data_IF_558591063154
#
_entry.id   IF_558591063154
#
_cell.length_a   1.000
_cell.length_b   1.000
_cell.length_c   1.000
_cell.angle_alpha   90.00
_cell.angle_beta   90.00
_cell.angle_gamma   90.00
#
_symmetry.space_group_name_H-M   'P 1'
#
loop_
_entity.id
_entity.type
_entity.pdbx_description
1 polymer ?
#
# COMPACT_ATOMS: atom_id res chain seq x y z
N UNK A 1 28.63 -20.20 -3.38
CA UNK A 1 27.07 -20.62 -2.95
C UNK A 1 27.12 -20.30 -1.44
N UNK A 2 27.55 -21.22 -0.66
CA UNK A 2 26.88 -21.21 0.82
C UNK A 2 27.41 -20.20 1.59
N UNK A 3 27.95 -18.82 0.97
CA UNK A 3 28.33 -17.69 1.41
C UNK A 3 27.37 -16.19 1.39
N UNK A 4 26.79 -16.49 -0.12
CA UNK A 4 25.83 -16.06 -0.16
C UNK A 4 24.26 -16.05 0.23
N UNK A 5 23.71 -17.53 0.22
CA UNK A 5 22.87 -17.96 1.35
C UNK A 5 22.43 -17.38 2.68
N UNK A 6 24.08 -17.32 3.27
CA UNK A 6 23.91 -16.93 4.61
C UNK A 6 24.40 -15.24 4.84
N UNK A 7 24.50 -14.44 4.13
CA UNK A 7 24.28 -13.26 3.67
C UNK A 7 23.13 -12.20 3.27
N UNK A 8 22.36 -13.23 2.37
CA UNK A 8 20.74 -13.42 2.01
C UNK A 8 20.24 -13.47 3.45
N UNK A 9 20.45 -14.91 4.55
CA UNK A 9 19.36 -15.00 5.79
C UNK A 9 19.66 -14.01 6.69
N UNK A 10 20.80 -13.15 6.87
CA UNK A 10 21.05 -12.46 8.06
C UNK A 10 20.34 -11.19 7.58
N UNK A 11 20.60 -10.57 6.08
CA UNK A 11 19.35 -9.75 5.88
C UNK A 11 18.03 -9.91 5.58
N UNK A 12 17.44 -10.94 5.70
CA UNK A 12 16.72 -11.23 5.47
C UNK A 12 15.45 -11.24 7.34
N UNK A 13 16.56 -11.71 8.30
CA UNK A 13 16.17 -11.82 9.57
C UNK A 13 15.80 -9.99 10.03
N UNK A 14 17.32 -9.13 9.74
CA UNK A 14 17.51 -7.78 10.24
C UNK A 14 16.49 -7.14 9.29
N UNK A 15 15.76 -6.93 8.24
CA UNK A 15 14.94 -6.80 7.63
C UNK A 15 13.65 -6.92 8.41
N UNK A 16 13.34 -8.16 8.53
CA UNK A 16 12.09 -8.84 8.92
C UNK A 16 12.35 -7.75 10.79
N UNK A 17 12.71 -7.72 11.26
CA UNK A 17 12.67 -7.34 12.67
C UNK A 17 12.72 -5.84 12.86
N UNK A 18 13.11 -4.94 11.47
CA UNK A 18 13.22 -3.26 11.58
C UNK A 18 11.65 -3.34 10.82
N UNK A 19 11.00 -4.41 10.05
CA UNK A 19 9.74 -3.99 9.66
C UNK A 19 8.59 -4.35 10.86
N UNK A 20 8.79 -4.82 11.33
CA UNK A 20 8.31 -5.66 13.07
C UNK A 20 8.05 -4.35 13.92
N UNK A 21 8.66 -4.16 14.01
CA UNK A 21 9.10 -2.55 15.11
C UNK A 21 8.76 -1.40 14.09
N UNK A 22 9.05 -1.23 12.80
CA UNK A 22 8.34 -0.26 12.22
C UNK A 22 6.88 -0.47 12.60
N UNK A 23 6.17 -1.69 11.85
CA UNK A 23 4.85 -1.87 11.91
C UNK A 23 4.18 -1.96 13.01
N UNK A 24 4.70 -2.24 14.26
CA UNK A 24 4.45 -1.77 15.56
C UNK A 24 4.30 0.11 16.38
N UNK A 25 5.16 0.70 15.73
CA UNK A 25 5.32 1.94 15.84
C UNK A 25 3.93 2.65 15.42
N UNK A 26 3.89 2.13 13.76
CA UNK A 26 2.83 2.62 13.34
C UNK A 26 1.19 2.44 14.03
N UNK A 27 1.48 1.41 14.29
CA UNK A 27 -0.03 0.94 15.38
C UNK A 27 -0.66 0.00 14.50
N UNK A 28 -2.23 -0.55 15.12
CA UNK A 28 -2.81 -1.52 14.56
C UNK A 28 -3.90 -0.55 13.92
N UNK A 29 -3.88 0.69 14.17
CA UNK A 29 -5.63 1.04 13.61
C UNK A 29 -5.27 1.76 12.32
N UNK A 30 -3.78 1.78 11.57
CA UNK A 30 -3.74 2.16 9.97
C UNK A 30 -4.09 0.97 9.15
N UNK A 31 -3.62 -0.41 9.40
CA UNK A 31 -4.15 -1.78 8.65
C UNK A 31 -5.60 -2.09 8.78
N UNK A 32 -6.27 -1.54 10.26
CA UNK A 32 -7.92 -2.39 9.99
C UNK A 32 -8.71 -1.82 9.19
N UNK A 33 -8.49 -0.42 8.60
CA UNK A 33 -9.10 0.28 7.86
C UNK A 33 -9.12 0.25 6.54
N UNK A 34 -8.23 0.09 5.80
CA UNK A 34 -7.40 0.01 4.12
C UNK A 34 -8.76 -1.51 3.60
N UNK A 35 -9.36 -0.77 2.73
CA UNK A 35 -9.59 -1.64 1.34
C UNK A 35 -8.05 -2.56 0.83
N UNK A 36 -8.79 -3.83 0.07
CA UNK A 36 -7.81 -4.30 -0.61
C UNK A 36 -7.18 -3.60 -1.29
N UNK A 37 -7.80 -2.74 -2.44
CA UNK A 37 -7.62 -1.48 -2.97
C UNK A 37 -6.20 -0.65 -2.69
N UNK A 38 -6.29 0.04 -1.16
CA UNK A 38 -5.93 0.54 -0.89
C UNK A 38 -4.43 -0.08 -0.28
N UNK A 39 -4.65 -1.29 0.06
CA UNK A 39 -2.97 -1.67 0.47
C UNK A 39 -2.40 -2.19 -1.00
N UNK A 40 -2.92 -2.25 -2.16
CA UNK A 40 -2.27 -2.93 -2.82
C UNK A 40 -1.41 -1.90 -3.69
N UNK A 41 -2.03 -0.20 -3.97
CA UNK A 41 -1.39 0.93 -3.91
C UNK A 41 -0.55 1.39 -3.42
N UNK A 42 -0.76 1.20 -1.73
CA UNK A 42 0.31 1.15 -0.78
C UNK A 42 1.48 0.80 -0.92
N UNK A 43 1.69 -0.55 -1.15
CA UNK A 43 2.64 -1.60 -1.50
C UNK A 43 3.27 -1.06 -2.52
N UNK A 44 2.77 -0.83 -3.67
CA UNK A 44 3.01 -0.08 -5.10
C UNK A 44 3.46 1.08 -5.00
N UNK A 45 3.21 2.01 -4.07
CA UNK A 45 3.95 3.31 -4.22
C UNK A 45 5.41 3.33 -2.69
N UNK A 46 5.48 2.40 -1.93
CA UNK A 46 6.00 1.82 -1.24
C UNK A 46 7.37 1.26 -1.54
N UNK A 47 6.75 0.53 -2.42
CA UNK A 47 8.13 -0.03 -3.41
C UNK A 47 8.83 1.06 -4.52
N UNK A 48 8.05 2.11 -4.95
CA UNK A 48 8.97 2.98 -6.38
C UNK A 48 9.25 3.96 -4.51
N UNK A 49 8.96 4.74 -3.58
CA UNK A 49 9.53 5.06 -3.04
C UNK A 49 10.89 4.60 -2.18
N UNK A 50 10.57 3.25 -1.91
CA UNK A 50 12.07 2.29 -1.98
C UNK A 50 13.14 2.48 -2.94
N UNK A 51 12.96 2.15 -3.86
CA UNK A 51 13.41 2.40 -5.09
C UNK A 51 14.61 3.87 -5.48
N UNK A 52 13.40 4.57 -5.48
CA UNK A 52 13.50 6.54 -5.46
C UNK A 52 15.00 6.86 -4.42
N UNK A 53 14.63 5.87 -3.36
CA UNK A 53 15.73 6.14 -2.18
C UNK A 53 16.58 5.02 -2.23
N UNK A 54 17.08 3.95 -2.46
CA UNK A 54 17.90 3.21 -2.53
C UNK A 54 18.79 2.87 -3.59
N UNK A 55 18.21 2.69 -4.91
CA UNK A 55 18.47 2.37 -6.50
C UNK A 55 19.37 4.16 -6.92
N UNK A 56 20.62 4.25 -6.82
CA UNK A 56 21.52 5.51 -7.36
C UNK A 56 21.31 5.63 -8.90
N UNK A 57 20.85 4.52 -9.62
CA UNK A 57 20.58 4.12 -11.27
C UNK A 57 19.52 5.19 -11.59
N UNK A 58 18.93 5.67 -10.80
CA UNK A 58 17.53 6.29 -10.74
C UNK A 58 17.24 7.34 -10.93
N UNK A 59 16.82 8.13 -11.72
CA UNK A 59 16.69 9.51 -12.16
C UNK A 59 15.83 10.05 -10.99
N UNK A 60 16.21 10.81 -10.31
CA UNK A 60 14.95 11.22 -9.33
C UNK A 60 13.48 11.74 -9.90
N UNK A 61 13.95 12.60 -10.92
CA UNK A 61 12.62 13.05 -11.68
C UNK A 61 11.58 11.94 -12.28
N UNK A 62 11.91 10.69 -12.37
CA UNK A 62 11.58 9.66 -12.96
C UNK A 62 10.54 8.97 -11.52
N UNK A 63 11.22 8.86 -10.63
CA UNK A 63 10.37 8.55 -9.63
C UNK A 63 9.36 9.08 -8.77
N UNK A 64 9.60 10.57 -8.74
CA UNK A 64 8.66 11.64 -8.69
C UNK A 64 7.79 11.79 -9.47
N UNK A 65 8.02 11.58 -10.73
CA UNK A 65 6.96 11.85 -12.02
C UNK A 65 6.00 10.35 -11.47
N UNK A 66 6.53 8.90 -11.08
CA UNK A 66 5.91 7.96 -10.91
C UNK A 66 5.35 7.44 -9.61
N UNK A 67 5.78 8.10 -8.74
CA UNK A 67 4.99 8.65 -7.37
C UNK A 67 3.29 9.76 -7.54
N UNK A 68 3.49 10.59 -8.19
CA UNK A 68 2.62 11.62 -8.65
C UNK A 68 1.69 10.76 -9.33
N UNK A 69 1.90 10.17 -10.64
CA UNK A 69 0.95 9.20 -11.26
C UNK A 69 0.51 8.53 -10.33
N UNK A 70 1.25 7.58 -9.58
CA UNK A 70 0.17 6.21 -8.84
C UNK A 70 -0.33 6.84 -7.38
N UNK A 71 -0.12 8.66 -6.89
CA UNK A 71 -0.34 8.63 -5.79
C UNK A 71 -1.45 9.21 -6.31
N UNK A 72 -1.91 10.07 -7.35
CA UNK A 72 -3.24 10.77 -7.86
C UNK A 72 -4.43 9.58 -8.67
N UNK A 73 -3.59 8.52 -8.84
CA UNK A 73 -4.73 7.52 -9.71
C UNK A 73 -5.89 7.13 -8.42
N UNK A 74 -5.71 6.78 -7.47
CA UNK A 74 -6.26 6.04 -6.05
C UNK A 74 -7.27 7.07 -6.29
N UNK A 75 -6.69 8.48 -6.26
CA UNK A 75 -7.47 9.77 -6.26
C UNK A 75 -9.01 10.13 -7.10
N UNK A 76 -7.98 9.87 -8.08
CA UNK A 76 -9.23 10.03 -9.70
C UNK A 76 -10.57 9.01 -8.78
N UNK A 77 -9.76 7.44 -9.19
CA UNK A 77 -10.95 6.42 -8.93
C UNK A 77 -11.71 6.97 -7.46
N UNK A 78 -11.32 6.96 -6.26
CA UNK A 78 -12.21 7.67 -5.29
C UNK A 78 -13.31 8.82 -5.97
N UNK A 79 -12.48 9.68 -6.38
CA UNK A 79 -13.64 10.44 -7.10
C UNK A 79 -14.66 9.93 -8.12
N UNK A 80 -14.17 9.28 -9.15
CA UNK A 80 -14.72 8.22 -9.59
C UNK A 80 -15.86 7.54 -9.25
N UNK A 81 -15.82 6.78 -7.99
CA UNK A 81 -16.81 6.22 -7.19
C UNK A 81 -17.67 6.60 -6.44
N UNK A 82 -17.37 7.88 -6.55
CA UNK A 82 -18.81 8.22 -6.11
C UNK A 82 -19.54 9.34 -7.26
N UNK A 83 -19.44 8.80 -8.22
CA UNK A 83 -19.89 8.89 -9.10
C UNK A 83 -21.14 7.67 -9.78
N UNK A 84 -20.53 6.80 -9.63
CA UNK A 84 -20.89 5.30 -10.29
C UNK A 84 -20.32 4.15 -9.06
N UNK A 85 -21.52 3.89 -8.36
CA UNK A 85 -21.73 2.35 -7.78
C UNK A 85 -20.93 1.15 -7.87
N UNK A 86 -20.85 1.28 -9.62
CA UNK A 86 -19.94 -0.15 -9.60
C UNK A 86 -18.26 0.14 -9.39
N UNK A 87 -18.11 1.14 -9.85
CA UNK A 87 -16.49 1.46 -9.36
C UNK A 87 -16.22 1.46 -8.06
N UNK A 88 -16.91 2.30 -7.01
CA UNK A 88 -16.94 1.97 -5.31
C UNK A 88 -16.88 0.74 -4.75
N UNK A 89 -18.17 -0.27 -5.70
CA UNK A 89 -18.24 -1.63 -5.49
C UNK A 89 -16.92 -2.73 -5.43
N UNK A 90 -15.98 -2.12 -6.85
CA UNK A 90 -14.74 -2.53 -6.90
C UNK A 90 -13.35 -2.28 -6.18
N UNK A 91 -13.67 -1.31 -5.73
CA UNK A 91 -12.50 -0.50 -5.08
C UNK A 91 -12.36 -0.84 -3.85
N UNK A 92 -13.67 -0.32 -3.29
CA UNK A 92 -14.18 -0.31 -1.90
C UNK A 92 -14.96 -1.52 -1.14
N UNK A 93 -14.99 -2.73 -1.73
CA UNK A 93 -15.79 -3.30 -1.53
C UNK A 93 -17.39 -3.27 -1.72
N UNK A 94 -18.05 -4.53 -1.33
CA UNK A 94 -19.38 -4.28 -0.52
C UNK A 94 -19.82 -3.36 0.21
N UNK A 95 -20.46 -2.42 0.58
CA UNK A 95 -21.06 -1.52 1.60
C UNK A 95 -21.22 -2.57 2.28
N UNK A 96 -20.89 -2.79 3.67
CA UNK A 96 -20.85 -3.53 4.87
C UNK A 96 -22.35 -2.82 5.63
N UNK A 97 -23.50 -3.32 5.25
CA UNK A 97 -25.03 -2.38 5.86
C UNK A 97 -24.30 -3.22 7.46
N UNK A 98 -24.13 -2.24 7.94
CA UNK A 98 -23.70 -2.53 9.35
C UNK A 98 -25.24 -2.35 10.37
N UNK A 99 -26.39 -1.50 9.51
CA UNK A 99 -27.04 -1.73 10.70
C UNK A 99 -28.84 -1.98 9.36
N UNK A 100 -28.89 -2.98 9.48
CA UNK A 100 -30.46 -3.36 8.80
C UNK A 100 -31.59 -3.62 9.85
N UNK A 101 -32.25 -2.00 9.98
CA UNK A 101 -33.51 -1.69 10.63
C UNK A 101 -34.77 -2.73 10.27
N UNK A 102 -34.66 -3.61 11.00
CA UNK A 102 -36.04 -4.15 10.98
C UNK A 102 -36.97 -3.61 11.50
N UNK A 103 -38.06 -3.32 10.18
CA UNK A 103 -38.92 -2.17 10.65
C UNK A 103 -39.89 -2.99 10.97
N UNK A 104 -40.51 -3.38 11.88
CA UNK A 104 -42.02 -3.69 12.28
C UNK A 104 -42.88 -2.97 12.66
#
# INVERSE_FOLDING_TARGET
MMPEIVLILIRSIVAFILLFLMARFMGKKQISQLTFFDYCVGITIGSIAATLSVDQNVKIINGLVSLAIWGLFPIILAYLGLKSLVVSKITDGKATILIKMEKY
#
